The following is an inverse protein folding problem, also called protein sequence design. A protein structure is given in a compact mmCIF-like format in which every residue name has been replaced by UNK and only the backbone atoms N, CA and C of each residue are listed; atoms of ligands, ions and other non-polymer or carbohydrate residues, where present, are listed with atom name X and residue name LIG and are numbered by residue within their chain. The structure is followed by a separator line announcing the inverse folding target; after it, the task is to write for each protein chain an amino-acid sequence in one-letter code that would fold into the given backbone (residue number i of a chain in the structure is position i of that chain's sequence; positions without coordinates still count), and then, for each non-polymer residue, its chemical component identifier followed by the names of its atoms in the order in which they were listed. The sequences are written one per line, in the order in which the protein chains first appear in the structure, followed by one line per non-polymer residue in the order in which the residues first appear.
data_IF_585378694011
#
_entry.id   IF_585378694011
#
_cell.length_a   1.000
_cell.length_b   1.000
_cell.length_c   1.000
_cell.angle_alpha   90.00
_cell.angle_beta   90.00
_cell.angle_gamma   90.00
#
_symmetry.space_group_name_H-M   'P 1'
#
loop_
_entity.id
_entity.type
_entity.pdbx_description
1 polymer ?
#
# COMPACT_ATOMS: atom_id res chain seq x y z
N UNK A 1 -0.83 7.39 20.29
CA UNK A 1 -1.84 8.24 19.19
C UNK A 1 -3.66 7.83 18.94
N UNK A 2 -4.35 9.34 19.18
CA UNK A 2 -5.75 8.45 19.30
C UNK A 2 -6.09 9.03 17.92
N UNK A 3 -7.10 8.05 18.03
CA UNK A 3 -7.91 8.00 16.70
C UNK A 3 -8.32 9.16 15.62
N UNK A 4 -8.42 10.16 16.47
CA UNK A 4 -8.39 11.58 15.61
C UNK A 4 -7.13 12.18 14.55
N UNK A 5 -5.53 11.47 15.44
CA UNK A 5 -4.48 11.67 14.56
C UNK A 5 -4.54 10.70 13.93
N UNK A 6 -5.25 9.47 14.15
CA UNK A 6 -4.81 8.79 13.13
C UNK A 6 -5.56 8.89 11.85
N UNK A 7 -6.41 9.59 11.73
CA UNK A 7 -7.46 10.21 10.84
C UNK A 7 -7.04 11.19 9.80
N UNK A 8 -5.86 11.78 10.45
CA UNK A 8 -4.81 12.60 9.67
C UNK A 8 -3.81 12.13 9.24
N UNK A 9 -3.37 10.86 9.70
CA UNK A 9 -2.18 10.29 8.96
C UNK A 9 -2.50 9.37 7.81
N UNK A 10 -4.31 9.16 8.09
CA UNK A 10 -4.98 8.62 6.73
C UNK A 10 -4.80 9.72 5.43
N UNK A 11 -5.34 10.81 5.99
CA UNK A 11 -5.22 11.49 4.84
C UNK A 11 -4.14 12.12 4.34
N UNK A 12 -2.74 12.17 5.04
CA UNK A 12 -1.42 12.13 4.99
C UNK A 12 -1.11 11.19 3.90
N UNK A 13 -1.19 9.58 3.98
CA UNK A 13 -1.29 8.32 3.33
C UNK A 13 -2.10 8.92 1.86
N UNK A 14 -3.42 8.70 2.23
CA UNK A 14 -3.95 9.18 0.87
C UNK A 14 -3.41 10.35 -0.23
N UNK A 15 -2.81 11.35 0.19
CA UNK A 15 -1.96 12.30 -0.40
C UNK A 15 -0.52 12.04 -1.13
N UNK A 16 0.13 11.30 -0.49
CA UNK A 16 1.51 10.71 -0.12
C UNK A 16 1.15 9.46 -1.80
N UNK A 17 0.14 8.30 -1.59
CA UNK A 17 -0.22 6.95 -2.15
C UNK A 17 -0.29 7.73 -3.86
N UNK A 18 -0.81 9.11 -3.69
CA UNK A 18 -1.47 9.85 -4.85
C UNK A 18 -0.46 10.90 -5.54
N UNK A 19 0.65 10.49 -5.12
CA UNK A 19 1.68 12.21 -4.97
C UNK A 19 2.54 11.74 -6.72
N UNK A 20 2.38 10.74 -7.18
CA UNK A 20 2.86 10.62 -8.79
C UNK A 20 2.34 10.83 -9.56
N UNK A 21 1.07 10.85 -8.97
CA UNK A 21 -0.32 11.52 -9.78
C UNK A 21 -0.69 12.72 -9.78
N UNK A 22 -0.20 13.07 -8.86
CA UNK A 22 -0.73 14.95 -8.41
C UNK A 22 -0.83 15.96 -9.23
N UNK A 23 -1.86 16.61 -10.02
CA UNK A 23 -1.66 17.76 -10.68
C UNK A 23 -0.74 19.33 -9.50
N UNK A 24 -0.85 18.60 -8.06
CA UNK A 24 0.10 20.13 -7.27
C UNK A 24 0.67 19.27 -6.22
N UNK A 25 1.60 18.79 -6.54
CA UNK A 25 2.91 17.67 -5.96
C UNK A 25 3.45 18.83 -4.78
N UNK A 26 3.33 19.93 -5.09
CA UNK A 26 4.19 20.68 -4.19
C UNK A 26 3.14 21.13 -2.68
N UNK A 27 1.76 21.30 -2.98
CA UNK A 27 0.68 21.65 -1.97
C UNK A 27 0.45 20.70 -1.48
N UNK A 28 0.28 19.18 -1.91
CA UNK A 28 0.26 18.25 -1.50
C UNK A 28 1.39 17.75 -0.48
N UNK A 29 2.32 17.64 -0.59
CA UNK A 29 3.32 17.54 0.47
C UNK A 29 3.57 18.73 1.79
N UNK A 30 3.03 19.98 1.43
CA UNK A 30 2.83 20.71 2.34
C UNK A 30 2.17 20.83 2.90
N UNK A 31 1.25 20.36 3.03
CA UNK A 31 -0.68 19.63 3.11
C UNK A 31 -0.03 18.44 4.15
N UNK A 32 0.77 17.33 3.46
CA UNK A 32 1.33 16.15 4.45
C UNK A 32 1.63 16.91 5.74
N UNK A 33 2.67 17.64 5.49
CA UNK A 33 3.85 18.50 6.40
C UNK A 33 2.22 18.84 7.78
N UNK A 34 1.50 20.15 7.21
CA UNK A 34 0.66 20.53 8.22
C UNK A 34 -0.01 19.28 9.00
N UNK A 35 -0.40 18.28 8.12
CA UNK A 35 -0.91 16.94 9.19
C UNK A 35 -0.17 16.26 10.44
N UNK A 36 1.27 15.81 9.64
CA UNK A 36 2.08 15.41 10.83
C UNK A 36 2.32 16.71 11.78
N UNK A 37 2.42 17.64 11.65
CA UNK A 37 2.38 18.34 12.50
C UNK A 37 1.29 18.74 13.51
N UNK A 38 0.28 18.55 12.91
CA UNK A 38 -0.71 18.52 14.02
C UNK A 38 -1.04 17.10 14.78
N UNK A 39 -0.18 16.10 14.22
CA UNK A 39 -0.13 14.63 15.10
C UNK A 39 1.22 14.91 16.14
N UNK A 40 1.90 15.61 16.15
CA UNK A 40 3.35 16.10 16.89
C UNK A 40 4.60 14.80 15.84
N UNK A 41 4.10 14.86 15.25
CA UNK A 41 5.25 14.05 14.00
C UNK A 41 6.25 14.74 13.69
N UNK A 42 5.87 16.08 12.95
CA UNK A 42 6.67 17.45 12.49
C UNK A 42 6.84 18.50 13.54
N UNK A 43 7.92 19.16 13.89
CA UNK A 43 7.82 20.48 14.74
C UNK A 43 7.57 21.47 13.56
N UNK A 44 8.28 21.56 12.23
CA UNK A 44 8.09 22.67 11.14
C UNK A 44 7.60 22.09 9.70
N UNK A 45 6.89 22.37 9.07
CA UNK A 45 6.06 22.28 7.81
C UNK A 45 6.50 22.95 6.45
N UNK A 46 7.76 23.76 6.98
CA UNK A 46 8.11 24.50 5.70
C UNK A 46 8.60 23.83 4.99
N UNK A 47 9.23 23.18 5.12
CA UNK A 47 10.60 22.42 4.17
C UNK A 47 10.39 21.13 3.64
N UNK A 48 10.44 21.03 2.34
CA UNK A 48 9.47 20.03 1.77
C UNK A 48 10.26 18.46 1.37
N UNK A 49 11.52 18.68 1.65
CA UNK A 49 12.63 17.32 1.99
C UNK A 49 12.26 17.23 3.22
N UNK A 50 12.42 17.72 4.51
CA UNK A 50 12.13 17.50 5.61
C UNK A 50 10.56 16.34 5.61
N UNK A 51 10.02 17.56 5.38
CA UNK A 51 8.14 16.49 5.37
C UNK A 51 7.95 15.34 4.48
N UNK A 52 8.95 15.46 3.32
CA UNK A 52 8.98 13.75 2.80
C UNK A 52 9.76 12.50 3.16
N UNK A 53 10.82 13.01 4.15
CA UNK A 53 11.70 12.36 4.77
C UNK A 53 11.38 11.78 6.12
N UNK A 54 10.45 12.79 6.69
CA UNK A 54 10.00 12.53 7.74
C UNK A 54 8.47 11.33 7.51
N UNK A 55 7.46 11.88 6.56
CA UNK A 55 6.75 11.09 6.23
C UNK A 55 7.29 9.63 5.75
N UNK A 56 7.89 9.46 4.96
CA UNK A 56 8.49 8.18 4.44
C UNK A 56 8.85 7.56 5.56
N UNK A 57 10.12 7.87 6.52
CA UNK A 57 10.26 7.06 8.17
C UNK A 57 9.32 6.50 8.81
N UNK A 58 8.45 7.38 8.70
CA UNK A 58 6.46 6.69 9.62
C UNK A 58 6.17 5.65 9.12
N UNK A 59 5.92 5.91 7.48
CA UNK A 59 5.88 4.86 6.68
C UNK A 59 6.39 3.28 6.72
N UNK A 60 7.38 3.54 6.61
CA UNK A 60 8.78 2.51 6.67
C UNK A 60 8.35 2.03 7.84
N UNK A 61 8.49 2.32 9.20
CA UNK A 61 8.12 2.08 10.45
C UNK A 61 6.91 1.04 11.03
N UNK A 62 5.94 1.46 9.99
CA UNK A 62 4.56 1.18 10.46
C UNK A 62 4.58 -0.01 9.86
N UNK A 63 5.03 0.10 8.13
CA UNK A 63 5.28 -1.27 7.22
C UNK A 63 6.08 -2.69 7.86
N UNK A 64 7.01 -1.94 8.45
CA UNK A 64 8.15 -2.92 8.76
C UNK A 64 6.98 -3.34 10.54
N UNK A 65 6.74 -2.78 11.46
CA UNK A 65 5.53 -3.22 12.18
C UNK A 65 4.37 -4.43 11.48
N UNK A 66 3.90 -3.95 10.29
CA UNK A 66 2.63 -4.75 10.02
C UNK A 66 2.91 -6.18 9.78
N UNK A 67 4.45 -6.23 8.89
CA UNK A 67 5.05 -7.75 8.62
C UNK A 67 4.90 -8.96 9.75
N UNK A 68 4.32 -9.88 8.85
CA UNK A 68 4.31 -11.07 9.69
C UNK A 68 5.88 -11.75 9.67
N UNK A 69 6.62 -12.20 10.51
CA UNK A 69 7.83 -12.73 10.45
C UNK A 69 8.15 -13.88 10.15
N UNK A 70 7.02 -14.96 10.13
CA UNK A 70 6.84 -16.50 9.67
C UNK A 70 6.52 -16.43 8.31
N UNK A 71 6.96 -16.95 7.25
CA UNK A 71 6.31 -17.13 5.56
C UNK A 71 6.35 -18.60 5.95
N UNK A 72 5.92 -19.23 4.72
CA UNK A 72 5.99 -20.36 4.49
C UNK A 72 6.29 -20.43 2.80
N UNK A 73 6.72 -19.37 2.05
CA UNK A 73 6.71 -18.93 0.48
C UNK A 73 7.34 -17.58 0.60
N UNK A 74 8.42 -17.35 0.16
CA UNK A 74 8.51 -16.01 -0.52
C UNK A 74 8.07 -15.04 -1.89
N UNK A 75 7.05 -14.59 -1.51
CA UNK A 75 6.47 -13.83 -2.60
C UNK A 75 7.20 -12.65 -3.80
N UNK A 76 7.49 -12.41 -4.84
CA UNK A 76 7.85 -11.59 -5.35
C UNK A 76 7.02 -11.13 -7.02
N UNK A 77 6.81 -9.86 -6.78
CA UNK A 77 6.54 -9.44 -8.25
C UNK A 77 7.41 -8.98 -9.13
N UNK A 78 7.34 -8.94 -10.36
CA UNK A 78 8.05 -8.38 -11.61
C UNK A 78 7.12 -7.29 -12.44
N UNK A 79 7.36 -5.90 -11.38
CA UNK A 79 6.39 -5.05 -12.00
C UNK A 79 6.09 -4.48 -13.96
N UNK A 80 7.42 -4.45 -14.33
CA UNK A 80 7.42 -4.51 -15.75
C UNK A 80 6.69 -5.39 -16.55
N UNK A 81 5.61 -5.93 -15.84
CA UNK A 81 4.84 -6.94 -16.76
C UNK A 81 3.43 -6.77 -16.06
N UNK A 82 3.35 -5.72 -15.17
CA UNK A 82 2.09 -5.20 -14.73
C UNK A 82 2.67 -3.90 -15.25
N UNK A 83 3.54 -3.26 -15.69
CA UNK A 83 3.44 -1.92 -16.20
C UNK A 83 3.12 -2.02 -17.75
N UNK A 84 4.11 -3.02 -18.06
CA UNK A 84 3.31 -3.49 -19.96
C UNK A 84 1.83 -3.37 -19.82
N UNK A 85 1.20 -4.14 -18.89
CA UNK A 85 -0.81 -4.32 -19.25
C UNK A 85 -1.36 -2.93 -19.09
N UNK A 86 -0.89 -1.61 -18.16
CA UNK A 86 -1.27 -0.59 -17.93
C UNK A 86 -1.91 0.25 -19.57
N UNK A 87 -0.10 -0.24 -20.64
CA UNK A 87 -0.43 0.42 -21.82
C UNK A 87 -1.14 -0.33 -22.98
N UNK A 88 -1.66 -1.51 -22.63
CA UNK A 88 -2.30 -2.34 -23.20
C UNK A 88 -3.30 -1.46 -24.64
N UNK A 89 -3.42 -2.11 -25.39
CA UNK A 89 -4.04 -1.79 -26.27
C UNK A 89 -5.56 -2.12 -26.44
N UNK A 90 -5.89 -3.20 -25.64
CA UNK A 90 -7.11 -3.88 -25.09
C UNK A 90 -7.46 -3.00 -23.67
N UNK A 91 -8.47 -2.34 -23.84
CA UNK A 91 -9.11 -1.07 -22.41
C UNK A 91 -9.53 -2.39 -21.56
N UNK A 92 -9.77 -3.04 -21.95
CA UNK A 92 -10.00 -4.50 -20.92
C UNK A 92 -8.99 -4.76 -20.02
N UNK A 93 -7.89 -5.36 -20.82
CA UNK A 93 -6.66 -5.11 -19.83
C UNK A 93 -6.18 -4.19 -19.54
N UNK A 94 -5.85 -3.55 -19.87
CA UNK A 94 -5.60 -1.95 -19.13
C UNK A 94 -6.17 -1.83 -17.92
N UNK A 95 -7.70 -1.95 -17.60
CA UNK A 95 -8.18 -1.73 -16.88
C UNK A 95 -7.68 -2.76 -15.70
N UNK A 96 -7.97 -4.09 -16.01
CA UNK A 96 -7.19 -4.92 -15.47
C UNK A 96 -6.38 -4.42 -14.44
N UNK A 97 -4.97 -4.11 -15.47
CA UNK A 97 -3.50 -3.72 -15.00
C UNK A 97 -4.12 -2.49 -13.57
N UNK A 98 -4.79 -1.19 -14.14
CA UNK A 98 -5.06 -0.16 -12.89
C UNK A 98 -6.19 -0.60 -11.79
N UNK A 99 -6.64 -1.74 -11.70
CA UNK A 99 -7.95 -1.86 -11.00
C UNK A 99 -6.48 -3.03 -10.02
N UNK A 100 -5.62 -4.13 -10.72
CA UNK A 100 -4.47 -4.35 -9.51
C UNK A 100 -3.94 -3.30 -8.64
N UNK A 101 -3.35 -2.32 -9.49
CA UNK A 101 -2.66 -1.21 -8.83
C UNK A 101 -3.62 -0.59 -7.34
N UNK A 102 -5.07 -0.42 -7.86
CA UNK A 102 -5.68 0.85 -6.92
C UNK A 102 -5.82 -0.41 -6.05
N UNK A 103 -6.16 -2.07 -6.24
CA UNK A 103 -6.30 -2.44 -4.93
C UNK A 103 -5.09 -2.98 -4.17
N UNK A 104 -3.92 -2.48 -4.78
CA UNK A 104 -2.71 -2.60 -3.74
C UNK A 104 -2.70 -1.34 -2.50
N UNK A 105 -2.39 -0.21 -3.59
CA UNK A 105 -2.44 1.03 -3.08
C UNK A 105 -4.08 1.13 -1.87
N UNK A 106 -5.21 0.94 -1.95
CA UNK A 106 -6.18 0.52 -0.93
C UNK A 106 -5.67 -0.89 0.09
N UNK A 107 -5.44 -1.58 -0.20
CA UNK A 107 -4.58 -2.58 0.78
C UNK A 107 -3.77 -2.19 1.98
N UNK A 108 -2.64 -1.25 0.98
CA UNK A 108 -0.95 -0.54 1.88
C UNK A 108 -2.54 0.56 2.86
N UNK A 109 -2.97 1.29 2.32
CA UNK A 109 -3.24 2.39 2.98
C UNK A 109 -4.13 1.88 4.24
N UNK A 110 -5.07 0.94 4.07
CA UNK A 110 -5.61 0.00 5.74
C UNK A 110 -4.54 -0.40 6.18
N UNK A 111 -3.77 -0.90 5.50
CA UNK A 111 -2.66 -2.12 6.72
C UNK A 111 -1.23 -1.12 7.36
N UNK A 112 -1.29 -0.11 6.51
CA UNK A 112 -0.33 1.16 7.40
C UNK A 112 -0.76 1.42 8.92
N UNK A 113 -2.11 1.91 8.88
CA UNK A 113 -2.49 2.28 10.20
C UNK A 113 -3.61 0.86 10.92
N UNK A 114 -3.36 -0.04 10.54
CA UNK A 114 -4.30 -1.09 11.03
C UNK A 114 -4.05 -1.24 12.54
N UNK A 115 -2.99 -1.62 13.08
CA UNK A 115 -2.62 -1.96 14.37
C UNK A 115 -3.03 -0.74 15.12
N UNK A 116 -2.67 0.37 14.71
CA UNK A 116 -2.63 1.84 15.19
C UNK A 116 -4.29 2.26 15.57
N UNK A 117 -4.87 2.08 14.33
CA UNK A 117 -6.69 1.97 14.98
C UNK A 117 -7.17 1.17 15.90
N UNK A 118 -6.91 -0.31 15.92
CA UNK A 118 -6.72 -1.19 16.92
C UNK A 118 -6.57 -0.77 18.01
N UNK A 119 -5.41 -0.29 18.27
CA UNK A 119 -4.77 0.50 19.74
C UNK A 119 -5.69 1.06 20.25
N UNK A 120 -6.08 2.51 19.64
CA UNK A 120 -6.83 3.73 19.71
C UNK A 120 -7.94 3.17 19.76
N UNK A 121 -8.49 2.66 19.13
CA UNK A 121 -10.45 2.11 19.71
C UNK A 121 -10.19 1.04 20.83
N UNK A 122 -9.58 0.31 21.15
CA UNK A 122 -9.17 -0.01 22.12
C UNK A 122 -9.44 0.44 23.46
N UNK A 123 -8.60 1.88 23.44
CA UNK A 123 -8.49 2.76 24.34
C UNK A 123 -9.78 3.68 24.79
N UNK A 124 -10.13 3.88 23.46
CA UNK A 124 -11.24 5.10 23.12
C UNK A 124 -12.98 4.27 23.33
N UNK A 125 -13.15 2.80 22.85
CA UNK A 125 -14.26 2.83 22.32
C UNK A 125 -14.67 2.18 23.66
N UNK A 126 -16.08 1.70 23.80
CA UNK A 126 -16.53 0.70 24.99
C UNK A 126 -16.57 -0.79 24.20
N UNK A 127 -16.48 -1.51 24.83
CA UNK A 127 -15.87 -3.00 24.51
C UNK A 127 -17.13 -3.32 23.21
N UNK A 128 -18.23 -2.99 23.26
CA UNK A 128 -19.13 -3.69 22.23
C UNK A 128 -18.84 -2.92 20.68
N UNK A 129 -18.65 -1.60 20.74
CA UNK A 129 -18.64 -0.77 19.67
C UNK A 129 -17.17 -0.80 19.40
N UNK A 130 -15.92 -0.89 20.21
CA UNK A 130 -14.84 -1.70 19.97
C UNK A 130 -14.77 -2.92 18.41
N UNK A 131 -15.79 -4.21 19.35
CA UNK A 131 -15.77 -5.19 18.51
C UNK A 131 -15.99 -5.18 17.49
N UNK A 132 -17.71 -4.36 17.09
CA UNK A 132 -18.02 -4.16 15.74
C UNK A 132 -17.26 -3.07 14.90
N UNK A 133 -16.95 -2.15 15.33
CA UNK A 133 -15.82 -0.94 13.84
C UNK A 133 -14.59 -1.90 13.90
N UNK A 134 -14.03 -2.88 14.30
CA UNK A 134 -12.61 -3.83 14.63
C UNK A 134 -12.82 -4.88 13.22
N UNK A 135 -14.36 -5.00 13.48
CA UNK A 135 -14.79 -6.28 12.61
C UNK A 135 -15.22 -6.16 11.41
N UNK A 136 -15.68 -4.74 11.20
CA UNK A 136 -16.00 -4.18 10.32
C UNK A 136 -14.75 -3.40 9.38
N UNK A 137 -13.57 -3.31 9.58
CA UNK A 137 -12.29 -2.87 9.47
C UNK A 137 -11.61 -4.12 8.99
N UNK A 138 -11.20 -4.98 9.61
CA UNK A 138 -10.84 -6.63 9.76
C UNK A 138 -11.25 -7.31 8.13
N UNK A 139 -12.71 -7.03 8.52
CA UNK A 139 -13.54 -7.48 6.81
C UNK A 139 -13.51 -7.04 5.65
N UNK A 140 -13.26 -5.57 6.04
CA UNK A 140 -12.81 -4.47 4.64
C UNK A 140 -11.27 -4.87 4.08
N UNK A 141 -10.73 -5.08 5.08
CA UNK A 141 -9.28 -5.74 4.52
C UNK A 141 -9.24 -6.83 4.13
N UNK A 142 -10.10 -7.63 4.43
CA UNK A 142 -10.04 -9.17 4.11
C UNK A 142 -10.53 -9.20 3.04
N UNK A 143 -11.49 -8.32 2.27
CA UNK A 143 -12.00 -8.16 1.01
C UNK A 143 -11.25 -7.60 0.24
N UNK A 144 -10.29 -6.24 0.09
CA UNK A 144 -9.41 -6.00 -0.48
C UNK A 144 -8.28 -7.07 -0.76
N UNK A 145 -7.82 -7.47 0.08
CA UNK A 145 -6.53 -8.76 0.12
C UNK A 145 -7.29 -9.65 -0.72
N UNK A 146 -8.87 -10.29 -0.93
CA UNK A 146 -8.94 -10.63 -1.89
C UNK A 146 -9.12 -10.60 -3.14
N UNK A 147 -9.71 -8.79 -3.48
CA UNK A 147 -9.13 -8.69 -4.94
C UNK A 147 -8.46 -8.31 -5.00
N UNK A 148 -6.54 -8.12 -4.80
CA UNK A 148 -5.35 -8.26 -4.38
C UNK A 148 -5.21 -9.87 -5.66
N UNK A 149 -5.04 -10.50 -4.48
CA UNK A 149 -4.99 -12.06 -4.52
C UNK A 149 -6.06 -12.44 -6.29
N UNK A 150 -6.79 -11.74 -6.52
CA UNK A 150 -7.60 -12.25 -7.43
C UNK A 150 -7.13 -11.40 -8.73
N UNK A 151 -6.56 -9.87 -8.40
CA UNK A 151 -5.62 -9.52 -9.75
C UNK A 151 -4.56 -9.91 -10.14
N UNK A 152 -3.74 -10.28 -9.20
CA UNK A 152 -2.11 -11.20 -9.79
C UNK A 152 -2.79 -12.33 -9.95
N UNK A 153 -3.53 -13.37 -9.85
CA UNK A 153 -4.23 -14.71 -10.50
C UNK A 153 -4.46 -14.49 -11.32
N UNK A 154 -5.22 -13.12 -12.31
CA UNK A 154 -5.44 -12.75 -13.67
C UNK A 154 -4.50 -12.37 -14.46
N UNK A 155 -3.53 -11.72 -14.01
CA UNK A 155 -2.49 -11.00 -14.29
C UNK A 155 -0.93 -11.93 -14.87
N UNK A 156 -0.78 -12.87 -13.72
CA UNK A 156 -0.54 -13.99 -13.97
C UNK A 156 -1.03 -14.56 -15.31
N UNK A 157 -2.20 -15.27 -15.18
CA UNK A 157 -2.81 -15.82 -16.43
C UNK A 157 -2.53 -14.73 -17.75
N UNK A 158 -2.76 -13.84 -17.93
CA UNK A 158 -2.47 -12.44 -19.22
C UNK A 158 -0.65 -13.12 -19.48
N UNK A 159 -0.08 -13.14 -18.60
CA UNK A 159 1.31 -13.63 -18.87
C UNK A 159 1.72 -15.05 -19.16
N UNK A 160 1.41 -15.84 -18.68
CA UNK A 160 1.51 -17.29 -19.46
C UNK A 160 0.82 -17.55 -20.49
N UNK A 161 -0.21 -16.56 -20.78
CA UNK A 161 -0.70 -16.55 -21.96
C UNK A 161 0.02 -15.98 -22.77
N UNK A 162 0.28 -14.95 -23.11
CA UNK A 162 1.26 -14.32 -23.90
C UNK A 162 3.13 -15.20 -24.24
N UNK A 163 2.97 -15.86 -23.66
CA UNK A 163 4.10 -16.91 -23.37
C UNK A 163 5.61 -15.90 -23.42
N UNK A 164 4.87 -14.76 -21.99
CA UNK A 164 6.22 -14.09 -20.90
C UNK A 164 7.60 -15.99 -20.33
N UNK A 165 8.60 -15.49 -20.22
CA UNK A 165 9.82 -16.52 -19.22
C UNK A 165 9.16 -16.45 -17.63
N UNK A 166 8.43 -15.35 -17.13
CA UNK A 166 7.70 -15.34 -15.92
C UNK A 166 6.71 -14.56 -16.02
N UNK A 167 5.93 -14.97 -14.77
CA UNK A 167 4.62 -14.37 -14.63
C UNK A 167 4.74 -13.02 -13.56
N UNK A 168 3.70 -12.35 -12.96
CA UNK A 168 3.70 -11.39 -12.69
C UNK A 168 4.27 -11.49 -11.51
N UNK A 169 3.55 -12.37 -10.53
CA UNK A 169 3.85 -12.76 -8.83
C UNK A 169 4.73 -14.03 -9.31
N UNK A 170 5.81 -14.46 -8.79
CA UNK A 170 6.60 -15.75 -7.91
C UNK A 170 6.49 -16.07 -7.03
N UNK A 171 6.83 -17.46 -6.51
CA UNK A 171 7.11 -17.87 -5.29
C UNK A 171 8.32 -18.93 -5.05
N UNK A 172 9.02 -19.14 -4.08
CA UNK A 172 10.01 -20.12 -3.79
C UNK A 172 9.39 -21.16 -3.35
N UNK A 173 8.20 -21.58 -3.59
CA UNK A 173 7.96 -23.49 -3.25
C UNK A 173 7.24 -23.68 -4.71
N UNK A 174 7.70 -24.42 -5.16
CA UNK A 174 7.18 -25.53 -6.78
C UNK A 174 6.07 -26.61 -6.16
N UNK A 175 5.82 -26.60 -4.74
CA UNK A 175 4.49 -27.39 -4.35
C UNK A 175 3.24 -26.55 -4.70
N UNK A 176 3.29 -25.73 -4.61
CA UNK A 176 2.31 -24.40 -4.76
C UNK A 176 2.18 -23.83 -6.61
N UNK A 177 1.20 -24.02 -6.89
CA UNK A 177 0.88 -23.82 -8.60
C UNK A 177 -0.12 -22.98 -8.97
N UNK A 178 -0.19 -22.00 -7.70
CA UNK A 178 -1.42 -20.96 -8.03
C UNK A 178 -1.18 -20.23 -6.79
N UNK A 179 -1.18 -18.78 -7.02
CA UNK A 179 -1.39 -17.76 -6.21
C UNK A 179 -2.09 -17.78 -4.54
N UNK A 180 -3.46 -18.62 -5.25
CA UNK A 180 -4.43 -18.25 -4.52
C UNK A 180 -4.31 -19.70 -3.68
N UNK A 181 -3.08 -20.42 -3.68
CA UNK A 181 -2.87 -21.22 -2.63
C UNK A 181 -1.45 -20.91 -1.66
N UNK A 182 -1.29 -19.99 -2.26
CA UNK A 182 0.20 -19.55 -1.33
C UNK A 182 -0.49 -18.88 0.17
N UNK A 183 -0.12 -18.77 1.07
CA UNK A 183 -0.75 -18.50 2.36
C UNK A 183 -0.78 -16.90 2.38
N UNK A 184 -2.03 -16.61 2.25
CA UNK A 184 -2.31 -14.85 2.69
C UNK A 184 -1.48 -14.10 3.02
N UNK A 185 -0.79 -14.57 4.23
CA UNK A 185 -0.05 -13.50 4.93
C UNK A 185 1.27 -13.42 4.27
N UNK A 186 1.67 -13.94 3.02
CA UNK A 186 3.00 -14.03 2.34
C UNK A 186 2.93 -13.28 1.42
N UNK A 187 1.99 -13.53 0.92
CA UNK A 187 1.13 -12.36 -0.36
C UNK A 187 0.98 -10.92 0.34
N UNK A 188 0.39 -11.09 1.61
CA UNK A 188 0.13 -9.77 1.96
C UNK A 188 1.27 -8.61 2.42
N UNK A 189 2.24 -9.72 3.09
CA UNK A 189 3.85 -9.16 3.58
C UNK A 189 4.11 -8.95 1.86
N UNK A 190 4.04 -9.36 1.11
CA UNK A 190 5.13 -9.14 -0.33
C UNK A 190 4.67 -7.64 -0.89
N UNK A 191 2.89 -7.55 -0.82
CA UNK A 191 2.19 -6.57 -1.51
C UNK A 191 3.11 -5.44 -0.48
N UNK A 192 2.89 -5.58 0.55
CA UNK A 192 3.57 -4.28 1.39
C UNK A 192 5.18 -4.09 1.32
N UNK A 193 5.79 -4.92 1.75
CA UNK A 193 6.95 -4.75 1.09
C UNK A 193 7.90 -4.40 -0.10
N UNK A 194 7.25 -4.77 -1.28
CA UNK A 194 7.66 -4.54 -2.74
C UNK A 194 6.95 -3.49 -3.13
N UNK A 195 5.21 -3.25 -2.80
CA UNK A 195 4.58 -1.89 -3.71
C UNK A 195 4.54 -0.53 -2.98
N UNK A 196 4.68 -0.71 -1.41
CA UNK A 196 4.26 0.24 -0.59
C UNK A 196 6.23 0.84 -0.68
N UNK A 197 7.08 -0.22 -0.63
CA UNK A 197 8.73 0.58 -0.63
C UNK A 197 8.66 1.41 -2.14
N UNK A 198 8.19 1.11 -3.03
CA UNK A 198 8.15 1.48 -4.57
C UNK A 198 7.55 3.08 -4.48
N UNK A 199 6.69 3.39 -3.74
CA UNK A 199 5.71 4.60 -3.91
C UNK A 199 5.83 5.33 -2.73
N UNK A 200 7.29 4.49 -1.92
CA UNK A 200 8.26 5.97 -0.60
C UNK A 200 9.16 5.87 -1.55
N UNK A 201 9.54 5.16 -2.46
CA UNK A 201 11.14 5.90 -3.83
C UNK A 201 10.12 7.01 -4.54
N UNK A 202 9.13 6.70 -5.22
CA UNK A 202 8.38 7.49 -5.87
C UNK A 202 8.63 8.74 -5.37
N UNK A 203 8.01 8.98 -4.50
CA UNK A 203 8.09 10.47 -3.73
C UNK A 203 9.14 11.24 -3.34
N UNK A 204 10.62 10.48 -3.36
CA UNK A 204 11.94 10.73 -3.41
C UNK A 204 11.68 11.46 -5.19
N UNK A 205 11.41 11.14 -6.07
CA UNK A 205 11.33 11.30 -7.35
C UNK A 205 10.74 12.54 -7.58
N UNK A 206 9.28 12.59 -7.04
CA UNK A 206 8.37 13.72 -7.67
C UNK A 206 9.28 14.88 -6.53
N UNK A 207 9.67 14.86 -5.52
CA UNK A 207 10.31 15.98 -4.78
C UNK A 207 11.21 16.61 -5.90
N UNK A 208 12.23 15.82 -6.00
CA UNK A 208 13.40 16.52 -6.95
C UNK A 208 12.53 16.72 -8.08
N UNK A 209 11.65 16.46 -8.83
CA UNK A 209 11.03 17.32 -9.96
C UNK A 209 10.54 19.04 -9.65
N UNK A 210 10.03 18.77 -8.14
CA UNK A 210 9.65 19.82 -7.69
C UNK A 210 10.30 21.08 -6.78
N UNK A 211 11.65 20.93 -6.65
CA UNK A 211 12.37 21.44 -5.88
C UNK A 211 13.65 21.98 -7.08
N UNK A 212 13.71 21.55 -8.34
CA UNK A 212 14.91 21.63 -9.15
C UNK A 212 14.26 22.22 -10.25
#
# INVERSE_FOLDING_TARGET
MTSKDIEKLEQADQLMFNLPNSNNPKEDILKVGQLLKEVGILDDASDLRTIVDTYNQNAHDEIKNAIRKKMRATVGFHPEILIQYLHDEDDMIADIAKDCLTNFTKYGQIVIRFDDKKAAWKAEKSGEEYRQTFHELDEKRHRIHNDCIDSIAVINRLSSRDGSATTYATWDNSSITDIKKVPRSDIGNAIIEQYLDELIQNDQKVLKQVVD
#
